data_IF_277972279905
#
_entry.id   IF_277972279905
#
_cell.length_a   1.000
_cell.length_b   1.000
_cell.length_c   1.000
_cell.angle_alpha   90.00
_cell.angle_beta   90.00
_cell.angle_gamma   90.00
#
_symmetry.space_group_name_H-M   'P 1'
#
loop_
_entity.id
_entity.type
_entity.pdbx_description
1 polymer ?
#
# COMPACT_ATOMS: atom_id res chain seq x y z
N UNK A 1 -5.34 29.27 -6.21
CA UNK A 1 -4.00 28.52 -5.46
C UNK A 1 -4.26 27.07 -4.55
N UNK A 2 -5.40 27.75 -3.85
CA UNK A 2 -5.96 26.31 -2.93
C UNK A 2 -6.52 25.26 -3.62
N UNK A 3 -7.63 26.05 -4.64
CA UNK A 3 -8.37 24.83 -5.42
C UNK A 3 -7.45 23.85 -6.25
N UNK A 4 -6.75 24.56 -6.76
CA UNK A 4 -5.84 23.66 -7.48
C UNK A 4 -5.07 22.92 -6.81
N UNK A 5 -4.68 22.70 -5.78
CA UNK A 5 -3.62 22.30 -4.92
C UNK A 5 -4.50 21.02 -4.33
N UNK A 6 -6.20 21.28 -3.92
CA UNK A 6 -6.86 20.39 -3.81
C UNK A 6 -7.23 19.31 -4.60
N UNK A 7 -7.47 19.70 -5.94
CA UNK A 7 -7.44 18.47 -7.08
C UNK A 7 -6.55 17.87 -7.72
N UNK A 8 -5.15 18.81 -7.45
CA UNK A 8 -3.77 18.00 -7.70
C UNK A 8 -3.70 16.94 -6.78
N UNK A 9 -3.81 17.47 -5.61
CA UNK A 9 -3.73 16.03 -4.51
C UNK A 9 -4.75 15.19 -4.65
N UNK A 10 -6.07 15.48 -4.61
CA UNK A 10 -6.42 14.40 -5.14
C UNK A 10 -6.58 13.39 -6.12
N UNK A 11 -6.22 13.95 -7.39
CA UNK A 11 -5.06 13.10 -8.64
C UNK A 11 -4.32 11.95 -8.01
N UNK A 12 -3.25 12.30 -7.26
CA UNK A 12 -2.19 11.78 -6.75
C UNK A 12 -2.91 10.69 -5.65
N UNK A 13 -3.78 11.20 -4.60
CA UNK A 13 -4.33 9.96 -3.82
C UNK A 13 -5.42 9.32 -5.03
N UNK A 14 -5.72 9.01 -5.85
CA UNK A 14 -6.40 8.53 -6.76
C UNK A 14 -5.62 7.48 -7.57
N UNK A 15 -4.69 8.09 -8.19
CA UNK A 15 -3.58 7.57 -8.82
C UNK A 15 -2.75 6.53 -7.19
N UNK A 16 -2.40 6.27 -6.13
CA UNK A 16 -2.48 6.48 -4.98
C UNK A 16 -3.49 5.01 -4.31
N UNK A 17 -4.51 4.79 -4.38
CA UNK A 17 -5.99 4.29 -4.33
C UNK A 17 -5.66 3.06 -5.35
N UNK A 18 -5.40 3.22 -6.41
CA UNK A 18 -5.71 2.64 -8.50
C UNK A 18 -3.92 1.50 -7.65
N UNK A 19 -2.72 1.94 -7.56
CA UNK A 19 -2.05 1.69 -7.30
C UNK A 19 -2.10 0.59 -6.01
N UNK A 20 -2.83 0.58 -5.14
CA UNK A 20 -2.97 -0.49 -4.07
C UNK A 20 -3.39 -1.16 -4.54
N UNK A 21 -4.88 -1.17 -5.43
CA UNK A 21 -5.40 -1.77 -5.98
C UNK A 21 -4.74 -3.18 -6.43
N UNK A 22 -3.84 -2.44 -7.97
CA UNK A 22 -2.95 -3.18 -8.57
C UNK A 22 -2.11 -4.13 -7.46
N UNK A 23 -1.97 -3.55 -6.63
CA UNK A 23 -0.71 -4.08 -5.57
C UNK A 23 -1.39 -5.34 -4.99
N UNK A 24 -2.74 -5.30 -4.52
CA UNK A 24 -3.64 -6.05 -3.79
C UNK A 24 -3.53 -6.84 -4.68
N UNK A 25 -4.30 -6.96 -5.95
CA UNK A 25 -4.60 -8.22 -7.34
C UNK A 25 -3.18 -9.00 -7.33
N UNK A 26 -2.15 -8.34 -6.99
CA UNK A 26 -0.84 -8.93 -7.73
C UNK A 26 -0.54 -9.78 -6.62
N UNK A 27 -0.67 -9.40 -5.05
CA UNK A 27 -0.65 -10.41 -3.79
C UNK A 27 -1.38 -11.91 -3.67
N UNK A 28 -2.46 -11.54 -4.19
CA UNK A 28 -3.70 -12.67 -4.44
C UNK A 28 -3.32 -13.54 -5.24
N UNK A 29 -3.00 -12.76 -6.94
CA UNK A 29 -2.66 -13.59 -8.27
C UNK A 29 -1.50 -14.10 -8.47
N UNK A 30 -0.66 -13.36 -8.25
CA UNK A 30 1.25 -13.08 -8.58
C UNK A 30 1.69 -13.33 -7.44
N UNK A 31 1.14 -13.91 -6.18
CA UNK A 31 1.98 -14.27 -4.79
C UNK A 31 3.68 -15.03 -5.15
N UNK A 32 3.78 -16.09 -5.89
CA UNK A 32 4.59 -16.71 -6.20
C UNK A 32 5.95 -16.07 -6.73
N UNK A 33 5.61 -14.49 -7.44
CA UNK A 33 6.74 -13.76 -8.71
C UNK A 33 6.98 -13.08 -7.74
N UNK A 34 5.79 -12.39 -6.87
CA UNK A 34 6.43 -11.26 -5.76
C UNK A 34 6.77 -11.43 -4.31
N UNK A 35 7.00 -12.76 -4.07
CA UNK A 35 7.65 -13.56 -2.53
C UNK A 35 8.56 -14.59 -2.82
N UNK A 36 8.75 -14.83 -4.11
CA UNK A 36 9.96 -15.86 -3.94
C UNK A 36 11.34 -15.44 -3.64
N UNK A 37 11.56 -14.53 -3.90
CA UNK A 37 13.24 -13.51 -3.38
C UNK A 37 13.00 -13.65 -1.73
N UNK A 38 11.59 -13.09 -1.01
CA UNK A 38 11.61 -13.09 0.16
C UNK A 38 11.32 -14.93 1.13
N UNK A 39 10.83 -15.49 0.48
CA UNK A 39 11.16 -16.69 0.69
C UNK A 39 11.99 -18.12 0.84
N UNK A 40 13.41 -17.28 -0.50
CA UNK A 40 14.71 -18.01 -0.70
C UNK A 40 14.94 -17.23 0.04
N UNK A 41 15.18 -15.61 0.74
CA UNK A 41 15.95 -14.95 1.46
C UNK A 41 15.58 -15.45 3.02
N UNK A 42 15.09 -16.23 3.29
CA UNK A 42 14.49 -16.66 4.52
C UNK A 42 15.15 -17.99 5.04
N UNK A 43 14.41 -18.64 4.20
CA UNK A 43 14.73 -20.19 4.24
C UNK A 43 16.38 -21.05 3.64
N UNK A 44 16.33 -20.17 2.79
CA UNK A 44 17.93 -20.58 1.88
C UNK A 44 17.53 -21.68 0.08
N UNK A 45 16.15 -21.62 0.78
CA UNK A 45 15.09 -23.06 -0.43
C UNK A 45 14.39 -21.96 -1.43
N UNK A 46 14.31 -22.98 -2.57
CA UNK A 46 14.13 -22.44 -3.85
C UNK A 46 11.82 -22.55 -3.72
N UNK A 47 11.14 -21.50 -3.38
CA UNK A 47 9.74 -21.88 -3.10
C UNK A 47 9.52 -22.84 -4.17
N UNK A 48 9.65 -23.15 -5.36
CA UNK A 48 9.42 -23.95 -6.27
C UNK A 48 9.41 -25.23 -5.76
N UNK A 49 10.79 -25.90 -5.26
CA UNK A 49 11.37 -27.02 -4.69
C UNK A 49 10.89 -27.11 -3.53
N UNK A 50 10.63 -26.04 -2.66
CA UNK A 50 9.66 -26.48 -1.44
C UNK A 50 8.38 -27.16 -1.97
N UNK A 51 7.69 -26.44 -2.73
CA UNK A 51 6.25 -26.81 -3.47
C UNK A 51 6.02 -28.05 -4.25
N UNK A 52 7.23 -28.55 -4.63
CA UNK A 52 7.57 -29.78 -5.29
C UNK A 52 7.60 -31.14 -4.51
N UNK A 53 8.45 -30.30 -2.88
CA UNK A 53 8.53 -31.60 -2.12
C UNK A 53 7.33 -31.87 -0.84
N UNK A 54 5.92 -30.77 -1.59
CA UNK A 54 5.09 -30.87 -0.59
C UNK A 54 5.10 -30.17 0.46
N UNK A 55 6.26 -29.18 1.17
CA UNK A 55 6.44 -28.24 2.24
C UNK A 55 5.14 -27.69 2.52
N UNK A 56 4.71 -27.98 3.79
CA UNK A 56 3.56 -27.35 4.49
C UNK A 56 3.78 -25.74 5.12
N UNK A 57 5.32 -25.61 4.94
CA UNK A 57 5.68 -23.72 5.73
C UNK A 57 5.64 -23.17 4.13
N UNK A 58 6.06 -23.76 2.71
CA UNK A 58 6.06 -23.32 1.82
C UNK A 58 4.21 -22.94 1.18
N UNK A 59 3.45 -23.61 1.29
CA UNK A 59 1.98 -23.38 1.21
C UNK A 59 1.70 -22.81 2.09
N UNK A 60 1.66 -22.45 3.18
CA UNK A 60 1.14 -22.06 4.23
C UNK A 60 1.78 -20.18 4.09
N UNK A 61 3.09 -20.14 3.75
CA UNK A 61 3.37 -19.09 2.94
C UNK A 61 2.66 -18.34 1.89
N UNK A 62 2.68 -19.17 0.83
CA UNK A 62 2.00 -18.29 0.05
C UNK A 62 0.33 -18.23 0.68
N UNK A 63 -0.73 -19.16 0.83
CA UNK A 63 -1.62 -18.56 1.80
C UNK A 63 -1.47 -17.07 2.59
N UNK A 64 -0.66 -17.38 3.36
CA UNK A 64 -0.25 -15.83 4.28
C UNK A 64 -0.37 -14.30 3.29
N UNK A 65 0.72 -14.88 2.28
CA UNK A 65 0.88 -13.24 1.43
C UNK A 65 -0.80 -12.97 0.83
N UNK A 66 -1.59 -13.90 -0.06
CA UNK A 66 -2.36 -13.70 -0.25
C UNK A 66 -3.53 -13.47 0.56
N UNK A 67 -3.63 -13.47 1.66
CA UNK A 67 -4.31 -13.44 2.42
C UNK A 67 -4.48 -11.80 2.60
N UNK A 68 -3.19 -11.58 2.90
CA UNK A 68 -2.81 -10.29 2.95
C UNK A 68 -3.12 -9.21 1.73
N UNK A 69 -2.96 -9.58 0.77
CA UNK A 69 -3.98 -8.67 -0.55
C UNK A 69 -5.01 -9.12 -0.45
N UNK A 70 -5.82 -10.03 -0.16
CA UNK A 70 -7.12 -9.78 0.21
C UNK A 70 -7.37 -8.81 1.20
N UNK A 71 -7.09 -8.65 2.25
CA UNK A 71 -7.32 -7.48 2.96
C UNK A 71 -6.79 -6.11 2.27
N UNK A 72 -5.97 -6.07 1.58
CA UNK A 72 -5.66 -4.88 1.31
C UNK A 72 -6.45 -4.73 0.19
N UNK A 73 -6.92 -5.07 -0.64
CA UNK A 73 -8.38 -4.73 -1.77
C UNK A 73 -9.54 -4.23 -1.32
N UNK A 74 -10.19 -4.48 -0.49
CA UNK A 74 -11.08 -3.48 -0.13
C UNK A 74 -10.93 -2.18 0.29
N UNK A 75 -9.76 -2.27 1.18
CA UNK A 75 -8.99 -0.67 2.04
C UNK A 75 -8.29 -0.34 0.48
N UNK A 76 -8.41 -0.58 -0.48
CA UNK A 76 -7.75 0.04 -1.91
C UNK A 76 -9.30 0.67 -2.36
N UNK A 77 -10.30 -0.19 -2.51
CA UNK A 77 -11.92 0.44 -3.07
C UNK A 77 -12.02 1.29 -2.33
N UNK A 78 -12.09 1.49 -1.04
CA UNK A 78 -12.68 2.39 0.30
C UNK A 78 -11.83 3.68 0.32
N UNK A 79 -10.28 3.53 -0.34
CA UNK A 79 -9.66 4.86 -0.76
C UNK A 79 -10.21 5.60 -1.77
N UNK A 80 -10.27 4.66 -2.82
CA UNK A 80 -10.83 5.20 -4.19
C UNK A 80 -12.00 6.08 -3.74
N UNK A 81 -12.85 5.15 -3.40
CA UNK A 81 -14.28 5.73 -3.51
C UNK A 81 -14.44 7.36 -2.02
N UNK A 82 -13.35 7.47 -0.75
CA UNK A 82 -13.17 8.62 -0.13
C UNK A 82 -12.22 9.50 -1.25
N UNK A 83 -11.79 8.99 -1.83
CA UNK A 83 -10.84 10.26 -2.72
C UNK A 83 -11.67 10.99 -3.49
N UNK A 84 -12.67 10.28 -4.25
CA UNK A 84 -13.47 10.20 -5.43
C UNK A 84 -14.94 11.20 -4.84
N UNK A 85 -15.15 10.79 -3.66
CA UNK A 85 -16.29 11.69 -2.81
C UNK A 85 -16.38 12.99 -2.03
N UNK A 86 -15.36 12.14 -0.69
CA UNK A 86 -14.66 13.68 -0.09
C UNK A 86 -13.38 14.23 0.14
N UNK A 87 -12.27 13.50 -0.25
CA UNK A 87 -11.14 13.94 -0.38
C UNK A 87 -11.11 15.26 -1.32
N UNK A 88 -11.78 14.67 -2.80
CA UNK A 88 -11.66 15.85 -3.81
C UNK A 88 -12.88 17.04 -3.63
N UNK A 89 -13.89 17.09 -2.86
CA UNK A 89 -13.97 18.38 -2.36
C UNK A 89 -13.83 18.97 -0.83
N UNK A 90 -12.34 19.05 -0.32
CA UNK A 90 -11.38 18.95 1.01
C UNK A 90 -12.54 18.91 2.17
N UNK A 91 -13.47 17.78 2.44
CA UNK A 91 -14.21 17.26 3.47
C UNK A 91 -12.51 17.03 4.67
N UNK A 92 -12.33 17.55 5.67
CA UNK A 92 -11.21 17.55 6.66
C UNK A 92 -11.21 16.23 7.46
N UNK A 93 -12.37 15.21 7.69
CA UNK A 93 -12.79 14.19 7.72
C UNK A 93 -11.44 12.90 6.51
N UNK A 94 -11.89 12.96 5.62
CA UNK A 94 -11.65 12.32 4.89
C UNK A 94 -9.87 12.47 4.51
N UNK A 95 -9.51 13.68 4.99
CA UNK A 95 -7.83 13.98 5.07
C UNK A 95 -7.38 12.98 6.35
N UNK A 96 -7.73 12.76 7.19
CA UNK A 96 -7.44 12.45 8.42
C UNK A 96 -7.59 10.95 8.43
N UNK A 97 -8.44 10.21 7.82
CA UNK A 97 -8.97 9.26 7.34
C UNK A 97 -7.88 8.26 6.56
N UNK A 98 -7.28 8.75 5.36
CA UNK A 98 -6.58 8.57 4.76
C UNK A 98 -5.26 8.81 5.36
N UNK A 99 -4.74 9.81 6.11
CA UNK A 99 -3.75 9.65 6.53
C UNK A 99 -3.30 8.48 7.92
N UNK A 100 -4.64 8.29 8.65
CA UNK A 100 -4.33 7.24 9.55
C UNK A 100 -4.17 5.80 8.68
N UNK A 101 -4.91 5.63 8.14
CA UNK A 101 -4.48 4.41 7.09
C UNK A 101 -3.77 4.36 6.03
N UNK A 102 -3.35 5.22 5.67
CA UNK A 102 -2.07 5.35 5.32
C UNK A 102 -0.46 5.20 6.28
N UNK A 103 -0.88 5.53 6.91
CA UNK A 103 0.62 5.88 7.83
C UNK A 103 0.52 4.70 8.64
N UNK A 104 -0.81 3.68 9.07
CA UNK A 104 -0.33 2.36 9.21
C UNK A 104 -0.22 1.34 8.16
N UNK A 105 -0.33 1.59 6.89
CA UNK A 105 -0.65 0.60 6.05
C UNK A 105 1.04 1.03 5.81
N UNK A 106 1.52 2.03 5.10
CA UNK A 106 2.78 2.32 4.57
C UNK A 106 4.01 1.90 5.72
N UNK A 107 3.30 2.88 7.08
CA UNK A 107 4.51 2.94 8.08
C UNK A 107 4.74 1.21 8.78
N UNK A 108 3.75 0.30 9.14
CA UNK A 108 4.30 -0.97 8.95
C UNK A 108 4.64 -2.05 8.30
N UNK A 109 4.51 -1.44 7.08
CA UNK A 109 5.74 -2.21 6.10
C UNK A 109 6.55 -1.76 5.71
N UNK A 110 7.36 -0.58 5.75
CA UNK A 110 8.76 -0.20 6.31
C UNK A 110 9.30 -0.79 7.64
N UNK A 111 8.14 -0.34 8.75
CA UNK A 111 8.84 -0.54 9.60
C UNK A 111 9.30 -2.35 10.20
N UNK A 112 8.02 -3.08 9.29
CA UNK A 112 8.53 -4.57 9.51
C UNK A 112 10.19 -4.82 8.49
N UNK A 113 10.63 -4.24 7.57
CA UNK A 113 11.67 -4.48 6.75
C UNK A 113 12.94 -4.03 7.62
N UNK A 114 12.30 -2.68 8.34
CA UNK A 114 13.15 -2.10 9.20
C UNK A 114 13.76 -2.79 10.23
N UNK A 115 12.50 -3.33 10.95
CA UNK A 115 13.25 -4.42 12.27
C UNK A 115 13.61 -5.52 11.65
N UNK A 116 13.12 -6.32 10.74
CA UNK A 116 13.79 -7.41 10.50
C UNK A 116 15.28 -7.52 9.55
N UNK A 117 15.65 -6.49 9.38
CA UNK A 117 16.92 -6.07 8.68
C UNK A 117 17.26 -6.22 7.38
N UNK A 118 15.52 -6.56 6.78
CA UNK A 118 15.27 -7.15 5.06
C UNK A 118 15.00 -6.10 4.17
N UNK A 119 16.26 -5.24 3.65
CA UNK A 119 16.18 -4.28 2.53
C UNK A 119 16.32 -4.54 0.98
N UNK A 120 16.37 -5.99 1.07
CA UNK A 120 16.37 -6.24 -0.65
C UNK A 120 15.95 -5.05 -1.54
N UNK A 121 16.53 -5.01 -2.23
CA UNK A 121 16.11 -4.21 -3.56
C UNK A 121 15.31 -5.25 -4.58
N UNK A 122 14.66 -6.16 -3.77
CA UNK A 122 13.31 -6.60 -4.14
C UNK A 122 12.28 -5.89 -5.25
N UNK A 123 11.33 -6.52 -6.08
CA UNK A 123 10.11 -6.13 -6.57
C UNK A 123 8.95 -5.49 -5.29
N UNK A 124 9.04 -6.12 -4.49
CA UNK A 124 8.08 -6.41 -3.31
C UNK A 124 8.82 -4.99 -2.80
N UNK A 125 9.89 -4.60 -2.33
CA UNK A 125 10.41 -3.37 -1.35
C UNK A 125 10.24 -2.07 -2.53
N UNK A 126 10.63 -2.35 -4.03
CA UNK A 126 10.15 -1.32 -5.03
C UNK A 126 8.88 -0.92 -4.74
N UNK A 127 7.63 -1.61 -4.44
CA UNK A 127 6.32 -1.36 -4.65
C UNK A 127 6.39 -0.65 -3.36
N UNK A 128 6.67 -0.96 -2.55
CA UNK A 128 6.40 -0.21 -1.33
C UNK A 128 6.73 1.24 -0.77
N UNK A 129 8.39 1.53 -1.54
CA UNK A 129 8.92 3.04 -1.71
C UNK A 129 7.63 3.35 -2.38
N UNK A 130 7.82 3.12 -3.74
CA UNK A 130 6.86 3.89 -4.67
C UNK A 130 5.19 4.38 -3.86
N UNK A 131 4.40 3.24 -3.18
CA UNK A 131 3.45 3.42 -2.63
C UNK A 131 3.74 5.14 -1.44
N UNK A 132 4.81 4.40 -0.63
CA UNK A 132 4.53 6.00 0.55
C UNK A 132 4.83 7.16 -0.17
N UNK A 133 5.93 7.10 -1.46
CA UNK A 133 6.24 8.05 -1.86
C UNK A 133 4.65 9.16 -2.48
N UNK A 134 3.85 8.23 -3.34
CA UNK A 134 2.80 8.79 -3.55
C UNK A 134 1.63 8.98 -2.52
N UNK A 135 1.49 8.15 -1.65
CA UNK A 135 1.00 8.32 -0.59
C UNK A 135 1.10 9.97 0.20
N UNK A 136 2.67 10.20 0.85
CA UNK A 136 3.18 11.38 0.77
C UNK A 136 3.04 12.36 0.22
N UNK A 137 3.02 12.45 -0.81
CA UNK A 137 2.89 13.44 -2.01
C UNK A 137 1.48 13.79 -2.07
N UNK A 138 0.50 13.14 -2.16
CA UNK A 138 -1.04 12.81 -2.39
C UNK A 138 -1.66 13.71 -0.90
N UNK A 139 -1.34 13.57 0.13
CA UNK A 139 -1.78 13.40 1.79
C UNK A 139 -1.01 14.88 2.03
N UNK A 140 0.03 15.30 1.52
CA UNK A 140 0.96 16.87 1.70
C UNK A 140 0.18 17.77 1.38
N UNK A 141 0.22 17.71 -0.55
CA UNK A 141 0.26 18.76 -1.23
C UNK A 141 -1.28 19.36 -0.98
N UNK A 142 -2.51 18.77 -0.67
CA UNK A 142 -3.73 20.00 -0.06
C UNK A 142 -3.93 19.92 1.28
N UNK A 143 -3.19 19.30 2.24
CA UNK A 143 -2.90 19.62 3.08
C UNK A 143 -3.40 21.15 3.94
N UNK A 144 -2.76 22.14 3.25
CA UNK A 144 -2.64 23.56 3.92
C UNK A 144 -4.19 23.68 3.59
N UNK A 145 -4.51 23.62 2.27
CA UNK A 145 -6.07 23.94 1.33
C UNK A 145 -7.01 23.22 2.46
N UNK A 146 -7.00 21.91 2.39
CA UNK A 146 -7.71 21.25 3.30
C UNK A 146 -8.00 21.34 4.69
N UNK A 147 -6.74 21.69 5.36
CA UNK A 147 -6.60 21.98 6.81
C UNK A 147 -7.05 23.21 7.35
N UNK A 148 -6.69 24.33 6.30
CA UNK A 148 -6.65 25.59 6.69
C UNK A 148 -7.89 26.44 6.89
N UNK A 149 -9.26 25.62 6.49
CA UNK A 149 -10.68 25.61 6.25
C UNK A 149 -11.06 26.59 7.67
N UNK A 150 -11.70 27.60 8.02
CA UNK A 150 -12.13 27.84 9.08
C UNK A 150 -13.51 26.90 9.65
N UNK A 151 -13.33 26.51 10.25
CA UNK A 151 -14.56 25.79 10.56
C UNK A 151 -15.71 27.04 11.18
N UNK A 152 -16.51 26.65 10.50
CA UNK A 152 -17.77 28.00 10.54
C UNK A 152 -18.57 27.51 11.41
#
# INVERSE_FOLDING_TARGET
MQESSIKIGAKVMLVMGIYSLVLSLSWIFLTEVMFVSIFKGYTGESLSDALASGSKSAELWLVAQRLIGAILLPVSLLMIFICQKSYSRGERWSWYALLMAGSITWGSLIGYKAVTGYFEATPSSLTFIIGAILFVIGITLPAKAILGKKTA
#
